data_IF_140071911713
#
_entry.id   IF_140071911713
#
_cell.length_a   1.000
_cell.length_b   1.000
_cell.length_c   1.000
_cell.angle_alpha   90.00
_cell.angle_beta   90.00
_cell.angle_gamma   90.00
#
_symmetry.space_group_name_H-M   'P 1'
#
loop_
_entity.id
_entity.type
_entity.pdbx_description
1 polymer ?
#
# COMPACT_ATOMS: atom_id res chain seq x y z
N UNK A 1 -13.86 15.46 -10.06
CA UNK A 1 -13.58 17.12 -8.95
C UNK A 1 -13.62 15.65 -7.17
N UNK A 2 -12.50 15.64 -6.61
CA UNK A 2 -12.00 14.93 -5.52
C UNK A 2 -13.17 15.23 -4.43
N UNK A 3 -13.69 16.75 -4.52
CA UNK A 3 -14.99 16.78 -3.38
C UNK A 3 -15.94 15.97 -3.88
N UNK A 4 -16.24 16.37 -4.91
CA UNK A 4 -17.54 14.97 -5.17
C UNK A 4 -17.32 13.75 -5.40
N UNK A 5 -16.04 13.11 -5.43
CA UNK A 5 -15.68 12.00 -5.55
C UNK A 5 -15.83 11.26 -3.49
N UNK A 6 -15.39 12.48 -2.87
CA UNK A 6 -15.28 12.19 -1.42
C UNK A 6 -16.64 12.16 -0.71
N UNK A 7 -17.58 12.84 -1.24
CA UNK A 7 -19.14 12.48 -1.29
C UNK A 7 -19.85 11.32 -1.31
N UNK A 8 -19.74 11.12 -2.59
CA UNK A 8 -19.92 9.83 -3.22
C UNK A 8 -19.82 8.61 -2.53
N UNK A 9 -18.39 8.65 -2.21
CA UNK A 9 -17.65 7.49 -1.61
C UNK A 9 -18.32 7.52 -0.33
N UNK A 10 -18.40 8.43 0.91
CA UNK A 10 -19.41 8.61 2.18
C UNK A 10 -20.36 8.03 1.96
N UNK A 11 -21.09 8.86 1.12
CA UNK A 11 -22.95 8.22 0.77
C UNK A 11 -23.07 6.74 0.49
N UNK A 12 -21.63 5.81 -0.30
CA UNK A 12 -22.17 4.48 -1.07
C UNK A 12 -22.19 3.55 -0.19
N UNK A 13 -20.69 3.98 0.90
CA UNK A 13 -19.81 2.53 1.07
C UNK A 13 -19.97 3.35 3.25
N UNK A 14 -20.02 4.13 3.45
CA UNK A 14 -20.06 4.30 4.86
C UNK A 14 -18.53 4.58 5.33
N UNK A 15 -17.45 4.58 4.31
CA UNK A 15 -16.31 4.55 4.61
C UNK A 15 -16.04 6.33 3.97
N UNK A 16 -14.70 6.84 5.20
CA UNK A 16 -14.46 7.95 4.88
C UNK A 16 -13.76 7.87 3.62
N UNK A 17 -13.08 8.93 2.74
CA UNK A 17 -12.51 9.49 1.42
C UNK A 17 -10.66 9.10 1.99
N UNK A 18 -10.60 9.02 3.23
CA UNK A 18 -9.11 8.91 3.30
C UNK A 18 -8.81 7.18 4.06
N UNK A 19 -9.64 6.57 3.98
CA UNK A 19 -9.70 4.89 4.01
C UNK A 19 -9.51 4.52 2.61
N UNK A 20 -10.35 4.91 1.85
CA UNK A 20 -10.40 4.75 0.54
C UNK A 20 -9.36 5.11 -0.35
N UNK A 21 -8.42 5.89 0.14
CA UNK A 21 -7.22 6.45 -0.15
C UNK A 21 -6.21 5.74 -0.07
N UNK A 22 -6.17 5.00 1.26
CA UNK A 22 -5.27 4.60 1.85
C UNK A 22 -4.85 3.12 1.08
N UNK A 23 -5.94 2.19 1.28
CA UNK A 23 -6.44 1.56 0.21
C UNK A 23 -5.76 1.10 -1.12
N UNK A 24 -6.03 2.24 -2.07
CA UNK A 24 -5.52 2.72 -3.34
C UNK A 24 -4.24 3.17 -2.77
N UNK A 25 -3.33 3.44 -1.75
CA UNK A 25 -2.06 3.31 -1.94
C UNK A 25 -1.24 2.19 -1.84
N UNK A 26 -2.09 1.57 -0.77
CA UNK A 26 -1.05 0.30 -0.29
C UNK A 26 -1.37 -0.64 -1.64
N UNK A 27 -2.03 -0.41 -2.50
CA UNK A 27 -2.33 -1.59 -3.43
C UNK A 27 -1.28 -0.90 -4.50
N UNK A 28 -0.98 0.15 -4.53
CA UNK A 28 0.32 0.55 -5.28
C UNK A 28 1.68 0.15 -4.71
N UNK A 29 1.66 0.29 -3.29
CA UNK A 29 2.79 -0.60 -2.73
C UNK A 29 3.01 -1.93 -2.90
N UNK A 30 2.02 -2.48 -2.92
CA UNK A 30 2.10 -3.80 -3.00
C UNK A 30 3.01 -4.08 -4.15
N UNK A 31 2.82 -3.52 -5.51
CA UNK A 31 2.87 -3.79 -6.71
C UNK A 31 4.49 -3.21 -6.45
N UNK A 32 5.17 -2.08 -6.03
CA UNK A 32 6.44 -1.68 -6.03
C UNK A 32 7.60 -2.29 -4.78
N UNK A 33 6.58 -3.12 -4.17
CA UNK A 33 6.98 -3.95 -3.09
C UNK A 33 7.80 -4.96 -3.86
N UNK A 34 6.95 -5.92 -4.69
CA UNK A 34 7.35 -6.73 -5.48
C UNK A 34 7.71 -6.81 -7.22
N UNK A 35 7.82 -5.17 -7.59
CA UNK A 35 9.12 -4.81 -8.59
C UNK A 35 10.37 -5.24 -8.92
N UNK A 36 10.81 -5.64 -9.73
CA UNK A 36 12.55 -6.04 -9.95
C UNK A 36 12.64 -4.73 -10.01
N UNK A 37 12.50 -3.16 -10.71
CA UNK A 37 12.56 -2.17 -10.60
C UNK A 37 12.70 -1.50 -9.48
N UNK A 38 12.23 -1.95 -8.72
CA UNK A 38 12.04 -1.24 -7.22
C UNK A 38 13.08 -2.19 -5.97
N UNK A 39 13.44 -2.93 -6.75
CA UNK A 39 14.03 -3.87 -5.52
C UNK A 39 15.10 -3.17 -4.60
N UNK A 40 15.53 -2.40 -5.33
CA UNK A 40 16.91 -1.57 -4.59
C UNK A 40 16.33 -0.13 -3.83
N UNK A 41 14.71 -0.42 -3.59
CA UNK A 41 14.11 0.91 -2.84
C UNK A 41 13.66 -0.22 -1.36
N UNK A 42 13.56 0.78 -0.42
CA UNK A 42 13.21 0.25 1.03
C UNK A 42 12.01 0.48 1.48
N UNK A 43 11.68 -0.11 2.24
CA UNK A 43 10.54 0.07 2.35
C UNK A 43 9.74 1.63 2.65
N UNK A 44 10.58 2.07 3.33
CA UNK A 44 10.46 4.07 3.77
C UNK A 44 10.41 4.91 2.02
N UNK A 45 11.26 4.46 1.68
CA UNK A 45 11.17 5.34 0.54
C UNK A 45 9.89 4.47 -0.58
N UNK A 46 9.18 3.57 -0.31
CA UNK A 46 8.20 3.37 -1.08
C UNK A 46 7.17 3.65 -0.34
N UNK A 47 7.18 3.96 0.90
CA UNK A 47 5.98 4.23 1.83
C UNK A 47 5.42 5.82 1.00
N UNK A 48 6.83 6.67 1.44
CA UNK A 48 6.84 8.21 0.46
C UNK A 48 6.66 7.92 -1.24
N UNK A 49 7.29 6.70 -1.98
CA UNK A 49 6.55 6.84 -2.73
C UNK A 49 5.24 6.91 -3.36
N UNK A 50 4.40 6.13 -2.57
CA UNK A 50 3.01 6.39 -2.91
C UNK A 50 2.35 7.45 -2.03
N UNK A 51 2.59 8.05 -1.46
CA UNK A 51 2.21 8.92 -0.83
C UNK A 51 1.60 9.48 0.75
N UNK A 52 2.03 8.41 1.35
CA UNK A 52 1.98 8.46 2.88
C UNK A 52 3.17 9.30 3.34
N UNK A 53 2.83 9.63 4.49
CA UNK A 53 3.17 10.86 5.07
C UNK A 53 4.08 10.79 6.20
N UNK A 54 4.27 9.32 6.84
CA UNK A 54 5.14 8.84 7.18
C UNK A 54 4.93 7.16 7.41
N UNK A 55 6.27 6.43 8.21
CA UNK A 55 6.36 5.02 8.34
C UNK A 55 5.33 4.70 8.68
N UNK A 56 5.31 5.20 9.94
CA UNK A 56 3.74 4.17 10.85
C UNK A 56 2.67 4.54 10.19
N UNK A 57 2.13 5.75 9.62
CA UNK A 57 1.17 5.67 8.86
C UNK A 57 0.53 4.64 7.94
N UNK A 58 2.31 3.96 6.96
CA UNK A 58 2.08 3.18 6.31
C UNK A 58 2.00 1.85 6.86
N UNK A 59 2.50 1.44 7.43
CA UNK A 59 2.62 0.07 8.31
C UNK A 59 1.45 -0.47 8.94
N UNK A 60 0.59 1.12 9.20
CA UNK A 60 -0.92 0.91 10.10
C UNK A 60 -1.92 0.40 9.15
N UNK A 61 -1.44 1.39 7.84
CA UNK A 61 -2.31 0.94 6.77
C UNK A 61 -2.40 -0.32 6.05
N UNK A 62 -1.44 -0.66 5.70
CA UNK A 62 -0.61 -1.74 4.79
C UNK A 62 -1.27 -2.73 5.84
N UNK A 63 -1.05 -3.20 6.88
CA UNK A 63 -1.49 -4.48 7.76
C UNK A 63 -2.36 -4.72 7.81
N UNK A 64 -3.39 -3.13 7.94
CA UNK A 64 -5.00 -3.50 7.76
C UNK A 64 -5.70 -3.22 6.74
N UNK A 65 -4.90 -3.45 5.68
CA UNK A 65 -5.56 -4.07 4.41
C UNK A 65 -5.06 -5.68 3.90
N UNK A 66 -3.78 -5.96 4.19
CA UNK A 66 -3.67 -6.75 3.70
C UNK A 66 -2.87 -7.76 4.78
N UNK A 67 -2.66 -7.74 5.97
CA UNK A 67 -2.85 -8.74 7.04
C UNK A 67 -1.73 -9.11 7.40
N UNK A 68 -0.56 -8.12 6.69
CA UNK A 68 1.23 -8.90 7.17
C UNK A 68 1.61 -7.55 7.03
N UNK A 69 2.86 -7.27 7.27
CA UNK A 69 3.46 -6.05 7.24
C UNK A 69 4.27 -5.90 5.94
N UNK A 70 4.44 -4.63 5.70
CA UNK A 70 5.44 -4.65 4.16
C UNK A 70 6.64 -5.21 3.95
N UNK A 71 7.64 -5.75 4.62
CA UNK A 71 8.86 -5.63 5.01
C UNK A 71 8.41 -7.89 4.58
N UNK A 72 7.61 -8.29 5.55
CA UNK A 72 6.79 -9.39 5.44
C UNK A 72 6.58 -10.03 3.82
N UNK A 73 5.39 -8.76 3.60
CA UNK A 73 4.95 -9.42 2.46
C UNK A 73 6.09 -9.25 1.41
N UNK A 74 6.72 -8.44 1.25
CA UNK A 74 8.16 -8.11 0.11
C UNK A 74 8.73 -9.59 0.33
N UNK A 75 9.40 -10.27 1.73
CA UNK A 75 10.11 -11.25 1.95
C UNK A 75 9.52 -12.62 0.88
N UNK A 76 7.76 -12.51 1.76
CA UNK A 76 7.71 -13.99 1.18
C UNK A 76 7.47 -14.13 -0.78
N UNK A 77 6.98 -12.56 -1.34
CA UNK A 77 6.98 -12.63 -2.31
C UNK A 77 8.13 -12.77 -3.35
N UNK A 78 9.81 -12.52 -2.63
CA UNK A 78 10.63 -12.81 -3.37
C UNK A 78 10.99 -14.24 -3.08
N UNK A 79 10.86 -15.00 -1.72
CA UNK A 79 10.89 -16.13 -1.37
C UNK A 79 10.07 -17.16 -3.12
N UNK A 80 8.93 -16.92 -2.89
CA UNK A 80 8.11 -17.36 -4.03
C UNK A 80 8.83 -16.94 -5.18
N UNK A 81 9.30 -16.09 -5.88
CA UNK A 81 9.29 -15.92 -6.89
C UNK A 81 11.09 -16.96 -7.20
N UNK A 82 11.73 -17.02 -6.07
CA UNK A 82 12.83 -17.53 -6.28
C UNK A 82 12.90 -19.14 -6.08
N UNK A 83 11.63 -19.87 -6.02
CA UNK A 83 11.35 -20.80 -5.68
C UNK A 83 10.32 -21.69 -7.53
N UNK A 84 10.22 -20.36 -8.03
CA UNK A 84 9.80 -20.74 -9.50
C UNK A 84 10.77 -21.18 -10.28
N UNK A 85 11.70 -20.45 -9.98
CA UNK A 85 13.28 -20.27 -10.96
C UNK A 85 13.04 -21.92 -10.68
#
# INVERSE_FOLDING_TARGET
NTRYLSAVVNSRFGMNYSCLLNEYRVKEAQHLLTDKRYADKNVEEISTMVGFANRQSFYAAFYKNVGETPNGYRKRHAEKEAKKK
#
